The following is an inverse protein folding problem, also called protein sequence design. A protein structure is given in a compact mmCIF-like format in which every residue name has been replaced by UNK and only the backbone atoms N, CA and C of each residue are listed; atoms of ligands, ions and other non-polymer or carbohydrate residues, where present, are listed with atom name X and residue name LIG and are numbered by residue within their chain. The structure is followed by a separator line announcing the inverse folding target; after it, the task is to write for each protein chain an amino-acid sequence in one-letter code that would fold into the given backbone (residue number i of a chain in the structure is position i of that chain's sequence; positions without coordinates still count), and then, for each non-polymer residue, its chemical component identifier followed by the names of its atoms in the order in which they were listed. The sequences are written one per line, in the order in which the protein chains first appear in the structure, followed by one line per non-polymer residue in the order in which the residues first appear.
data_IF_198793589693
#
_entry.id   IF_198793589693
#
_cell.length_a   1.000
_cell.length_b   1.000
_cell.length_c   1.000
_cell.angle_alpha   90.00
_cell.angle_beta   90.00
_cell.angle_gamma   90.00
#
_symmetry.space_group_name_H-M   'P 1'
#
loop_
_entity.id
_entity.type
_entity.pdbx_description
1 polymer ?
#
# COMPACT_ATOMS: atom_id res chain seq x y z
N UNK A 1 37.21 17.53 3.10
CA UNK A 1 36.88 16.62 1.65
C UNK A 1 35.43 16.22 1.09
N UNK A 2 35.07 16.84 -0.07
CA UNK A 2 33.55 16.23 -0.15
C UNK A 2 34.75 14.60 -0.65
N UNK A 3 34.06 13.57 -0.48
CA UNK A 3 34.14 12.63 -1.08
C UNK A 3 33.52 12.52 -2.22
N UNK A 4 34.35 11.87 -3.49
CA UNK A 4 33.31 11.94 -4.49
C UNK A 4 32.19 10.91 -4.58
N UNK A 5 31.28 11.14 -5.22
CA UNK A 5 30.08 10.06 -5.36
C UNK A 5 30.60 8.80 -5.76
N UNK A 6 29.78 7.87 -5.04
CA UNK A 6 29.68 6.32 -5.96
C UNK A 6 29.65 6.49 -6.98
N UNK A 7 30.13 5.50 -8.06
CA UNK A 7 29.61 5.36 -9.42
C UNK A 7 28.12 4.54 -9.57
N UNK A 8 28.04 3.91 -8.35
CA UNK A 8 26.73 3.37 -7.99
C UNK A 8 25.75 4.12 -7.69
N UNK A 9 25.81 5.63 -7.46
CA UNK A 9 24.57 6.55 -6.66
C UNK A 9 23.66 5.99 -7.56
N UNK A 10 23.40 6.04 -8.71
CA UNK A 10 22.63 6.03 -9.90
C UNK A 10 21.90 5.19 -9.54
N UNK A 11 21.71 4.45 -8.42
CA UNK A 11 21.09 2.66 -8.26
C UNK A 11 20.56 3.11 -6.65
N UNK A 12 20.80 4.19 -6.14
CA UNK A 12 20.36 4.27 -4.85
C UNK A 12 19.20 5.23 -4.58
N UNK A 13 18.22 5.11 -4.37
CA UNK A 13 16.92 5.91 -3.96
C UNK A 13 16.99 6.12 -2.51
N UNK A 14 17.78 8.10 -2.29
CA UNK A 14 17.65 8.01 -0.87
C UNK A 14 16.45 8.86 -0.34
N UNK A 15 15.78 8.85 -0.81
CA UNK A 15 14.68 9.92 -0.48
C UNK A 15 13.47 9.17 -1.46
N UNK A 16 12.25 8.37 -0.92
CA UNK A 16 11.06 8.03 -1.53
C UNK A 16 10.30 9.08 -1.70
N UNK A 17 9.59 8.63 -2.94
CA UNK A 17 8.65 9.89 -2.87
C UNK A 17 7.22 9.24 -1.98
N UNK A 18 6.17 10.31 -2.23
CA UNK A 18 4.83 9.72 -1.70
C UNK A 18 3.93 9.98 -2.35
N UNK A 19 3.24 9.00 -2.62
CA UNK A 19 1.54 8.92 -2.84
C UNK A 19 0.86 9.82 -2.95
N UNK A 20 0.48 10.43 -3.69
CA UNK A 20 -0.60 11.79 -3.31
C UNK A 20 -1.30 11.63 -4.77
N UNK A 21 -2.81 12.13 -3.83
CA UNK A 21 -4.13 12.12 -4.64
C UNK A 21 -4.12 13.57 -5.30
N UNK A 22 -4.34 13.68 -6.47
CA UNK A 22 -4.80 15.13 -6.94
C UNK A 22 -5.64 14.94 -8.12
N UNK A 23 -7.05 15.20 -7.30
CA UNK A 23 -8.09 14.90 -8.12
C UNK A 23 -8.48 13.63 -8.23
N UNK A 24 -8.40 12.99 -9.70
CA UNK A 24 -8.89 11.44 -9.48
C UNK A 24 -7.77 10.81 -9.87
N UNK A 25 -6.51 11.61 -9.82
CA UNK A 25 -5.43 10.57 -10.16
C UNK A 25 -4.26 10.42 -8.83
N UNK A 26 -3.49 9.41 -8.99
CA UNK A 26 -2.45 9.03 -7.89
C UNK A 26 -1.36 9.44 -8.47
N UNK A 27 -0.24 10.25 -8.13
CA UNK A 27 0.80 11.08 -8.76
C UNK A 27 2.03 10.62 -7.53
N UNK A 28 3.00 10.32 -7.85
CA UNK A 28 4.29 10.00 -7.13
C UNK A 28 5.14 11.61 -6.79
N UNK A 29 5.11 12.01 -5.73
CA UNK A 29 5.84 13.08 -5.28
C UNK A 29 6.81 13.09 -4.54
N UNK A 30 7.71 12.96 -4.67
CA UNK A 30 9.00 13.73 -3.82
C UNK A 30 8.50 14.82 -3.02
N UNK A 31 8.66 14.66 -1.53
CA UNK A 31 8.30 15.64 -0.54
C UNK A 31 9.66 16.25 -0.57
N UNK A 32 8.82 18.15 -0.79
CA UNK A 32 10.58 19.05 -0.44
C UNK A 32 10.81 19.52 0.89
N UNK A 33 10.02 18.64 1.75
CA UNK A 33 10.67 18.69 3.23
C UNK A 33 11.74 17.13 3.82
N UNK A 34 12.38 17.14 4.35
CA UNK A 34 12.68 16.07 5.15
C UNK A 34 11.46 15.15 5.82
N UNK A 35 10.40 15.93 6.25
CA UNK A 35 9.87 15.23 7.40
C UNK A 35 8.68 14.11 6.29
N UNK A 36 8.90 13.41 7.01
CA UNK A 36 8.36 12.01 6.46
C UNK A 36 6.91 12.07 6.87
N UNK A 37 5.75 11.89 5.97
CA UNK A 37 4.56 12.21 6.66
C UNK A 37 4.11 10.23 6.81
N UNK A 38 3.05 10.08 8.11
CA UNK A 38 2.75 9.12 8.93
C UNK A 38 1.88 8.44 7.67
N UNK A 39 1.65 7.29 7.30
CA UNK A 39 0.44 6.54 6.86
C UNK A 39 -1.20 7.15 7.13
N UNK A 40 -1.33 7.56 8.47
CA UNK A 40 -2.45 8.36 8.75
C UNK A 40 -2.93 9.37 8.19
N UNK A 41 -2.10 10.15 7.63
CA UNK A 41 -2.22 11.34 6.87
C UNK A 41 -2.42 11.12 5.09
N UNK A 42 -3.74 10.84 5.05
CA UNK A 42 -4.58 10.03 3.97
C UNK A 42 -4.04 11.03 2.87
N UNK A 43 -4.16 12.30 3.32
CA UNK A 43 -3.61 13.07 1.88
C UNK A 43 -2.06 12.83 1.25
N UNK A 44 -1.14 11.85 1.72
CA UNK A 44 0.24 11.25 2.00
C UNK A 44 0.54 10.15 1.43
N UNK A 45 -0.30 9.15 1.80
CA UNK A 45 -0.69 7.70 0.98
C UNK A 45 0.72 7.13 1.69
N UNK A 46 1.07 5.58 0.73
CA UNK A 46 1.94 5.20 0.44
C UNK A 46 3.09 5.73 0.44
N UNK A 47 4.27 5.08 0.46
CA UNK A 47 5.87 5.61 0.24
C UNK A 47 6.34 5.00 -0.92
N UNK A 48 6.45 5.43 -2.50
CA UNK A 48 7.38 4.73 -3.41
C UNK A 48 8.54 4.78 -3.35
N UNK A 49 9.02 3.70 -2.46
CA UNK A 49 10.94 3.51 -2.52
C UNK A 49 11.86 2.94 -3.69
N UNK A 50 11.03 2.46 -4.65
CA UNK A 50 11.21 1.70 -5.98
C UNK A 50 11.02 2.17 -7.43
N UNK A 51 11.19 2.95 -8.40
CA UNK A 51 10.29 2.46 -9.41
C UNK A 51 10.64 2.62 -10.45
N UNK A 52 10.20 2.81 -11.83
CA UNK A 52 11.10 3.29 -13.09
C UNK A 52 11.56 4.89 -12.81
N UNK A 53 10.71 5.73 -12.06
CA UNK A 53 10.50 6.93 -12.31
C UNK A 53 12.08 7.51 -11.57
N UNK A 54 12.23 6.55 -10.80
CA UNK A 54 13.77 6.26 -10.07
C UNK A 54 15.06 6.15 -10.88
N UNK A 55 14.85 4.82 -11.34
CA UNK A 55 15.93 4.18 -12.22
C UNK A 55 14.99 3.73 -13.40
N UNK A 56 15.50 4.26 -14.66
CA UNK A 56 14.57 3.96 -15.99
C UNK A 56 14.73 2.46 -16.25
N UNK A 57 15.52 1.81 -15.79
CA UNK A 57 15.75 0.23 -16.01
C UNK A 57 14.84 -0.54 -15.49
N UNK A 58 14.04 0.00 -14.25
CA UNK A 58 13.40 -0.95 -13.13
C UNK A 58 11.84 -1.41 -14.15
N UNK A 59 11.59 -2.72 -13.59
CA UNK A 59 10.66 -3.12 -14.27
C UNK A 59 9.66 -3.58 -13.16
N UNK A 60 9.34 -2.64 -12.05
CA UNK A 60 8.94 -3.02 -10.48
C UNK A 60 8.82 -1.82 -9.68
N UNK A 61 7.73 -1.55 -9.40
CA UNK A 61 7.38 -0.37 -8.03
C UNK A 61 7.44 -0.87 -6.84
N UNK A 62 7.76 -0.69 -5.94
CA UNK A 62 7.73 -0.46 -4.29
C UNK A 62 7.13 0.10 -3.87
N UNK A 63 6.30 -0.28 -2.67
CA UNK A 63 5.52 0.80 -2.06
C UNK A 63 5.61 0.17 -0.42
N UNK A 64 5.93 1.49 0.32
CA UNK A 64 5.26 0.97 1.68
C UNK A 64 4.70 1.99 2.32
N UNK A 65 4.50 1.34 3.69
CA UNK A 65 4.01 2.25 4.86
C UNK A 65 3.59 1.45 5.80
N UNK A 66 3.73 2.47 7.36
CA UNK A 66 2.93 1.90 8.52
C UNK A 66 2.09 2.23 9.39
N UNK A 67 1.29 1.00 9.28
CA UNK A 67 -0.28 1.18 10.23
C UNK A 67 0.14 1.40 11.46
N UNK A 68 -0.45 2.29 12.40
CA UNK A 68 0.17 2.54 13.42
C UNK A 68 -1.18 2.74 14.00
N UNK A 69 -2.43 2.25 13.61
CA UNK A 69 -3.69 2.51 14.76
C UNK A 69 -4.73 1.97 14.08
N UNK A 70 -5.85 1.60 14.56
CA UNK A 70 -6.98 1.35 13.75
C UNK A 70 -7.79 1.96 12.11
N UNK A 71 -7.46 1.50 11.34
CA UNK A 71 -8.27 2.11 10.20
C UNK A 71 -8.76 2.06 8.91
N UNK A 72 -9.12 2.33 8.39
CA UNK A 72 -9.77 1.52 7.16
C UNK A 72 -9.13 2.31 5.80
N UNK A 73 -8.52 1.27 5.43
CA UNK A 73 -7.81 1.78 3.71
C UNK A 73 -9.24 1.20 2.52
N UNK A 74 -8.88 2.03 2.15
CA UNK A 74 -10.03 2.15 0.84
C UNK A 74 -11.72 1.71 1.09
N UNK A 75 -11.77 2.90 1.89
CA UNK A 75 -13.27 2.95 2.81
C UNK A 75 -14.68 3.85 1.42
N UNK A 76 -13.90 4.52 0.52
CA UNK A 76 -14.92 5.30 -0.50
C UNK A 76 -14.26 6.47 -0.58
N UNK A 77 -13.05 6.70 -0.39
CA UNK A 77 -12.25 7.82 0.09
C UNK A 77 -11.09 7.98 -0.93
N UNK A 78 -10.06 6.94 -0.44
CA UNK A 78 -9.01 6.63 -0.98
C UNK A 78 -8.76 4.80 -1.50
N UNK A 79 -8.28 4.11 -2.36
CA UNK A 79 -7.98 2.89 -2.83
C UNK A 79 -9.14 2.55 -2.63
N UNK A 80 -10.40 3.16 -3.07
CA UNK A 80 -11.66 2.24 -3.33
C UNK A 80 -11.13 0.93 -3.76
N UNK A 81 -12.36 0.02 -3.36
CA UNK A 81 -12.71 -1.56 -4.47
C UNK A 81 -12.06 -0.93 -5.78
N UNK A 82 -10.77 -1.94 -6.20
CA UNK A 82 -10.69 -1.77 -7.27
C UNK A 82 -9.83 -3.03 -8.68
N UNK A 83 -9.63 -2.85 -9.70
CA UNK A 83 -8.61 -4.02 -10.24
C UNK A 83 -7.91 -3.02 -11.37
N UNK A 84 -6.77 -3.81 -11.51
CA UNK A 84 -5.71 -3.74 -12.54
C UNK A 84 -5.73 -4.97 -13.53
N UNK A 85 -4.83 -4.70 -14.55
CA UNK A 85 -3.66 -5.65 -15.47
C UNK A 85 -2.76 -6.14 -14.72
N UNK A 86 -1.99 -5.77 -13.78
CA UNK A 86 -0.78 -6.00 -13.44
C UNK A 86 -0.93 -6.83 -11.56
N UNK A 87 0.05 -8.22 -11.57
CA UNK A 87 -0.41 -8.36 -10.19
C UNK A 87 0.37 -7.54 -9.15
N UNK A 88 0.20 -8.17 -8.17
CA UNK A 88 0.16 -7.34 -6.85
C UNK A 88 0.96 -8.37 -5.08
N UNK A 89 1.73 -8.03 -5.07
CA UNK A 89 2.05 -8.55 -3.81
C UNK A 89 2.45 -7.91 -2.87
N UNK A 90 1.20 -8.35 -1.68
CA UNK A 90 1.47 -7.49 -0.05
C UNK A 90 1.89 -8.08 0.91
N UNK A 91 2.86 -7.06 1.40
CA UNK A 91 3.41 -8.03 2.71
C UNK A 91 3.00 -7.25 3.93
N UNK A 92 2.35 -7.98 4.94
CA UNK A 92 2.01 -7.70 5.89
C UNK A 92 3.02 -7.85 6.88
N UNK A 93 3.73 -7.07 7.63
CA UNK A 93 4.75 -7.29 8.89
C UNK A 93 4.62 -7.15 10.17
N UNK A 94 4.17 -7.91 10.76
CA UNK A 94 4.86 -7.15 12.15
C UNK A 94 6.21 -7.31 12.61
N UNK A 95 6.38 -6.26 13.67
CA UNK A 95 7.56 -5.20 14.20
C UNK A 95 7.97 -5.49 15.50
N UNK A 96 8.07 -6.52 15.89
CA UNK A 96 8.37 -7.64 17.05
C UNK A 96 10.06 -8.18 17.11
N UNK A 97 10.69 -7.81 16.89
CA UNK A 97 11.97 -8.97 16.75
C UNK A 97 12.12 -9.76 17.69
N UNK A 98 11.18 -10.27 18.45
CA UNK A 98 11.18 -11.67 19.13
C UNK A 98 10.42 -12.70 18.72
N UNK A 99 9.48 -12.06 17.76
CA UNK A 99 8.25 -13.05 17.14
C UNK A 99 8.05 -12.35 16.06
N UNK A 100 8.76 -12.71 15.01
CA UNK A 100 8.64 -11.95 13.29
C UNK A 100 7.12 -12.54 13.14
N UNK A 101 6.60 -13.84 13.61
CA UNK A 101 5.21 -14.12 13.12
C UNK A 101 4.20 -13.71 13.52
N UNK A 102 4.42 -12.65 14.36
CA UNK A 102 3.03 -11.70 15.19
C UNK A 102 2.84 -11.05 14.28
N UNK A 103 1.88 -10.48 13.90
CA UNK A 103 1.82 -8.96 13.29
C UNK A 103 0.77 -8.35 14.13
N UNK A 104 0.54 -8.45 15.07
CA UNK A 104 0.25 -7.28 16.24
C UNK A 104 -1.08 -6.34 15.71
N UNK A 105 -1.65 -6.98 14.96
CA UNK A 105 -2.68 -6.55 14.33
C UNK A 105 -3.83 -7.64 13.86
N UNK A 106 -5.28 -7.16 13.12
CA UNK A 106 -6.33 -8.11 12.72
C UNK A 106 -6.34 -7.12 11.66
N UNK A 107 -6.61 -7.85 10.07
CA UNK A 107 -6.44 -6.96 9.04
C UNK A 107 -7.90 -8.09 8.59
N UNK A 108 -8.75 -7.41 8.00
CA UNK A 108 -9.79 -8.15 7.17
C UNK A 108 -10.30 -7.41 5.75
N UNK A 109 -9.07 -8.19 5.20
CA UNK A 109 -8.74 -8.11 3.46
C UNK A 109 -9.74 -8.74 2.65
N UNK A 110 -10.48 -7.44 1.96
CA UNK A 110 -12.12 -7.91 1.19
C UNK A 110 -11.25 -8.54 0.01
N UNK A 111 -11.79 -9.40 -0.92
CA UNK A 111 -11.16 -9.89 -2.17
C UNK A 111 -12.59 -9.64 -3.16
N UNK A 112 -12.15 -10.24 -4.48
CA UNK A 112 -13.61 -10.08 -4.99
C UNK A 112 -14.59 -9.04 -5.53
N UNK A 113 -15.43 -9.50 -6.41
CA UNK A 113 -16.89 -8.80 -6.43
C UNK A 113 -18.22 -9.82 -6.95
N UNK A 114 -18.68 -9.08 -6.45
CA UNK A 114 -20.27 -9.33 -6.66
C UNK A 114 -20.65 -10.81 -5.76
N UNK A 115 -20.89 -11.91 -6.65
CA UNK A 115 -21.20 -13.12 -5.56
C UNK A 115 -19.98 -14.24 -5.04
N UNK A 116 -18.43 -13.61 -5.66
CA UNK A 116 -17.28 -14.03 -5.24
C UNK A 116 -16.93 -13.00 -4.01
N UNK A 117 -17.27 -12.00 -3.96
CA UNK A 117 -16.73 -10.71 -2.78
C UNK A 117 -16.45 -11.74 -1.43
N UNK A 118 -15.05 -11.57 -1.09
CA UNK A 118 -14.90 -12.93 0.41
C UNK A 118 -14.23 -11.72 1.02
N UNK A 119 -14.14 -12.22 2.37
CA UNK A 119 -13.21 -11.41 3.54
C UNK A 119 -12.52 -12.81 3.50
N UNK A 120 -10.75 -11.92 3.96
CA UNK A 120 -9.75 -12.90 4.03
C UNK A 120 -9.18 -12.49 5.50
N UNK A 121 -9.34 -12.91 6.59
CA UNK A 121 -8.55 -12.14 7.93
C UNK A 121 -7.10 -12.73 7.96
N UNK A 122 -6.55 -11.73 8.39
CA UNK A 122 -5.10 -11.85 8.65
C UNK A 122 -3.96 -11.26 9.72
N UNK A 123 -4.16 -12.25 10.55
CA UNK A 123 -3.51 -11.60 12.06
C UNK A 123 -2.08 -12.21 12.44
N UNK A 124 -1.44 -12.74 11.44
CA UNK A 124 -0.06 -12.91 11.63
C UNK A 124 0.91 -12.35 10.33
N UNK A 125 2.24 -12.19 10.40
CA UNK A 125 2.81 -12.10 9.24
C UNK A 125 3.01 -12.74 8.08
N UNK A 126 2.56 -11.90 6.91
CA UNK A 126 1.89 -12.85 5.76
C UNK A 126 1.98 -11.85 4.54
N UNK A 127 2.22 -12.79 3.66
CA UNK A 127 2.27 -12.09 1.81
C UNK A 127 0.87 -12.52 1.60
N UNK A 128 0.22 -11.89 0.57
CA UNK A 128 -0.99 -12.03 -0.16
C UNK A 128 -0.51 -11.58 -1.68
N UNK A 129 -0.68 -12.60 -2.62
CA UNK A 129 -0.85 -12.79 -4.09
C UNK A 129 -2.24 -11.86 -4.41
N UNK A 130 -2.21 -10.82 -5.21
CA UNK A 130 -3.39 -10.42 -6.07
C UNK A 130 -3.01 -10.44 -7.62
N UNK A 131 -3.69 -11.99 -8.03
CA UNK A 131 -3.24 -11.85 -9.81
C UNK A 131 -4.05 -10.82 -10.39
N UNK A 132 -3.29 -10.52 -11.61
CA UNK A 132 -4.42 -9.27 -12.51
C UNK A 132 -5.70 -9.57 -12.72
N UNK A 133 -6.37 -8.61 -12.32
CA UNK A 133 -7.59 -8.69 -12.58
C UNK A 133 -8.67 -9.41 -11.08
N UNK A 134 -7.92 -9.59 -10.27
CA UNK A 134 -8.49 -9.94 -8.88
C UNK A 134 -8.72 -8.35 -8.51
N UNK A 135 -10.70 -7.75 -8.09
CA UNK A 135 -10.91 -7.00 -7.32
C UNK A 135 -10.54 -7.33 -5.62
N UNK A 136 -9.52 -5.93 -5.08
CA UNK A 136 -9.49 -6.06 -3.86
C UNK A 136 -9.35 -4.64 -3.02
N UNK A 137 -9.76 -4.98 -1.85
CA UNK A 137 -10.02 -3.69 -0.91
C UNK A 137 -11.33 -3.68 -0.52
N UNK A 138 -11.82 -3.31 0.90
CA UNK A 138 -11.07 -2.05 1.52
C UNK A 138 -10.23 -2.78 2.34
N UNK A 139 -8.97 -3.07 3.01
CA UNK A 139 -8.36 -3.24 3.94
C UNK A 139 -8.90 -2.59 5.48
N UNK A 140 -9.70 -3.33 6.35
CA UNK A 140 -9.84 -2.64 7.91
C UNK A 140 -9.15 -3.61 8.82
N UNK A 141 -8.23 -2.20 9.10
CA UNK A 141 -7.51 -2.59 10.22
C UNK A 141 -7.92 -2.62 11.61
N UNK A 142 -7.66 -3.62 12.62
CA UNK A 142 -8.08 -3.45 13.77
C UNK A 142 -7.07 -3.58 14.80
N UNK A 143 -7.43 -3.30 16.19
CA UNK A 143 -6.62 -4.28 17.34
C UNK A 143 -4.94 -3.68 16.88
N UNK A 144 -4.91 -2.61 16.43
CA UNK A 144 -2.99 -2.40 16.22
C UNK A 144 -2.76 -1.99 17.91
N UNK A 145 -1.60 -3.51 17.64
CA UNK A 145 -1.28 -3.14 19.11
C UNK A 145 0.23 -2.39 19.15
N UNK A 146 1.09 -2.37 17.86
CA UNK A 146 2.30 -1.65 17.26
C UNK A 146 2.47 -1.10 15.85
N UNK A 147 2.86 -0.42 15.48
CA UNK A 147 3.10 -0.67 14.21
C UNK A 147 3.37 -1.89 13.51
N UNK A 148 2.48 -2.05 12.35
CA UNK A 148 2.97 -2.67 11.33
C UNK A 148 3.34 -2.12 10.09
N UNK A 149 4.34 -3.09 9.34
CA UNK A 149 5.01 -2.69 7.92
C UNK A 149 3.79 -3.16 7.29
N UNK A 150 3.30 -2.52 6.25
CA UNK A 150 2.79 -2.76 4.89
C UNK A 150 3.82 -2.17 3.81
N UNK A 151 3.95 -3.27 3.12
CA UNK A 151 4.31 -2.80 1.63
C UNK A 151 3.93 -3.49 0.64
N UNK A 152 3.96 -2.84 -0.80
CA UNK A 152 3.27 -3.50 -1.72
C UNK A 152 4.11 -3.54 -2.88
N UNK A 153 4.11 -4.77 -3.82
CA UNK A 153 5.25 -4.95 -5.11
C UNK A 153 4.09 -5.24 -5.98
N UNK A 154 4.71 -4.40 -7.07
CA UNK A 154 3.86 -4.04 -8.29
C UNK A 154 4.87 -4.38 -9.72
N UNK A 155 5.14 -5.70 -9.90
CA UNK A 155 5.91 -6.09 -11.31
C UNK A 155 5.14 -5.43 -12.43
N UNK A 156 5.03 -4.10 -11.93
CA UNK A 156 4.82 -3.11 -13.65
C UNK A 156 5.68 -1.46 -13.77
N UNK A 157 5.86 -1.12 -15.00
CA UNK A 157 6.14 0.42 -15.21
C UNK A 157 5.55 0.96 -15.67
N UNK A 158 4.19 0.81 -15.81
CA UNK A 158 3.03 1.32 -15.76
C UNK A 158 2.37 2.80 -15.10
N UNK A 159 1.86 3.37 -15.40
CA UNK A 159 1.21 4.48 -14.38
C UNK A 159 -0.07 3.25 -14.18
N UNK A 160 -0.42 3.72 -12.81
CA UNK A 160 -1.52 3.16 -12.07
C UNK A 160 -2.94 3.12 -12.43
N UNK A 161 -3.32 2.16 -13.42
CA UNK A 161 -4.60 1.86 -14.54
C UNK A 161 -5.84 0.96 -13.57
N UNK A 162 -6.24 1.99 -12.61
CA UNK A 162 -7.26 1.24 -11.89
C UNK A 162 -8.45 1.32 -12.15
N UNK A 163 -9.39 0.08 -12.08
CA UNK A 163 -10.59 -0.23 -12.78
C UNK A 163 -11.35 0.03 -11.23
N UNK A 164 -12.20 0.99 -10.69
CA UNK A 164 -12.60 1.25 -9.95
C UNK A 164 -14.10 0.59 -9.76
N UNK A 165 -14.30 -0.05 -8.71
CA UNK A 165 -15.06 -1.11 -8.39
C UNK A 165 -16.59 -0.38 -7.40
N UNK A 166 -18.06 -0.03 -7.96
CA UNK A 166 -18.88 0.32 -6.91
C UNK A 166 -18.50 -0.29 -5.55
N UNK A 167 -18.39 0.80 -4.37
CA UNK A 167 -18.57 -0.03 -3.19
C UNK A 167 -19.85 -0.97 -2.51
N UNK A 168 -19.72 -2.35 -2.81
CA UNK A 168 -20.97 -3.16 -2.40
C UNK A 168 -21.70 -2.75 -1.09
N UNK A 169 -23.20 -2.57 -1.47
CA UNK A 169 -23.93 -2.06 0.03
C UNK A 169 -23.77 -3.08 1.26
N UNK A 170 -23.29 -4.27 1.14
CA UNK A 170 -23.10 -5.26 1.82
C UNK A 170 -21.95 -4.63 2.91
N UNK A 171 -20.56 -3.90 2.11
CA UNK A 171 -19.60 -3.86 2.86
C UNK A 171 -19.72 -2.74 3.54
N UNK A 172 -20.53 -1.51 2.76
CA UNK A 172 -20.95 0.24 3.54
C UNK A 172 -21.59 -0.22 5.14
N UNK A 173 -22.25 -1.29 5.12
CA UNK A 173 -22.81 -1.48 6.59
C UNK A 173 -21.96 -2.25 7.37
N UNK A 174 -20.72 -2.47 6.89
CA UNK A 174 -19.88 -2.98 8.07
C UNK A 174 -18.48 -2.26 8.31
N UNK A 175 -18.56 -1.32 7.31
CA UNK A 175 -17.66 -0.02 7.62
C UNK A 175 -18.06 0.87 8.68
N UNK A 176 -17.23 1.04 9.53
CA UNK A 176 -17.38 2.15 10.83
C UNK A 176 -17.45 3.40 10.50
N UNK A 177 -18.27 4.15 10.82
CA UNK A 177 -18.91 5.24 10.42
C UNK A 177 -17.90 6.11 10.95
N UNK A 178 -17.30 6.94 9.85
CA UNK A 178 -16.11 8.13 10.03
C UNK A 178 -16.95 9.14 11.19
#
# INVERSE_FOLDING_TARGET
MKMAASRYEKYMIRKPAVVQRVGDEYIDKIPETDEIPVWSDLDTGPRVIFSNDFIADAQTKVEYGFITGDINVGNGEDFNPHKHDYEEIFLFLGTDPKDTAKLGAEIEFWLGEGDELEKVVINTSSAVYVPAGLAHFPQIWKNVQRPVMTMVIMPTTGERDLQMIPMEERLKKTLPRS
#
